data_IF_387464461352
#
_entry.id   IF_387464461352
#
_cell.length_a   1.000
_cell.length_b   1.000
_cell.length_c   1.000
_cell.angle_alpha   90.00
_cell.angle_beta   90.00
_cell.angle_gamma   90.00
#
_symmetry.space_group_name_H-M   'P 1'
#
loop_
_entity.id
_entity.type
_entity.pdbx_description
1 polymer ?
#
# COMPACT_ATOMS: atom_id res chain seq x y z
N UNK A 1 3.25 -6.24 -1.23
CA UNK A 1 3.84 -5.83 -2.13
C UNK A 1 3.39 -4.52 -3.02
N UNK A 2 4.14 -3.71 -3.24
CA UNK A 2 3.58 -2.69 -4.57
C UNK A 2 4.97 -2.75 -4.90
N UNK A 3 4.31 -2.41 -6.78
CA UNK A 3 5.23 -1.76 -7.26
C UNK A 3 4.14 -0.81 -8.35
N UNK A 4 4.79 0.60 -8.49
CA UNK A 4 4.30 1.42 -9.38
C UNK A 4 4.62 1.65 -10.43
N UNK A 5 4.67 2.61 -11.18
CA UNK A 5 4.92 3.44 -12.54
C UNK A 5 4.18 4.42 -12.97
N UNK A 6 4.63 5.59 -13.07
CA UNK A 6 3.98 6.94 -13.43
C UNK A 6 3.74 6.81 -14.92
N UNK A 7 3.21 7.82 -14.85
CA UNK A 7 1.86 7.90 -16.30
C UNK A 7 2.01 9.40 -17.04
N UNK A 8 2.26 10.17 -17.39
CA UNK A 8 1.95 11.48 -18.30
C UNK A 8 0.90 12.01 -17.90
N UNK A 9 -0.21 13.10 -17.35
CA UNK A 9 -1.10 13.92 -17.34
C UNK A 9 -1.89 13.90 -19.11
N UNK A 10 -0.99 14.27 -19.57
CA UNK A 10 -1.14 14.50 -20.77
C UNK A 10 -1.66 13.41 -22.02
N UNK A 11 -1.22 12.25 -21.55
CA UNK A 11 -1.20 10.97 -22.34
C UNK A 11 -3.25 10.46 -22.30
N UNK A 12 -3.74 10.20 -23.26
CA UNK A 12 -5.05 10.50 -23.91
C UNK A 12 -5.40 8.98 -22.69
N UNK A 13 -6.26 9.05 -21.53
CA UNK A 13 -6.86 7.59 -21.49
C UNK A 13 -6.76 6.40 -21.78
N UNK A 14 -7.54 6.82 -23.22
CA UNK A 14 -7.59 5.38 -24.20
C UNK A 14 -6.13 5.16 -24.99
N UNK A 15 -5.36 5.25 -24.38
CA UNK A 15 -3.96 5.29 -25.14
C UNK A 15 -2.76 4.48 -24.08
N UNK A 16 -3.84 4.49 -22.63
CA UNK A 16 -2.79 3.48 -21.59
C UNK A 16 -3.14 2.47 -22.09
N UNK A 17 -1.84 1.86 -21.97
CA UNK A 17 -1.97 0.37 -22.21
C UNK A 17 -0.78 -0.06 -20.85
N UNK A 18 -1.31 -1.33 -20.55
CA UNK A 18 -0.54 -2.50 -19.47
C UNK A 18 0.79 -1.99 -19.99
N UNK A 19 1.39 -2.08 -20.70
CA UNK A 19 2.51 -1.64 -21.30
C UNK A 19 3.62 -0.16 -20.54
N UNK A 20 2.12 0.21 -20.26
CA UNK A 20 2.87 1.87 -20.04
C UNK A 20 3.21 1.75 -18.29
N UNK A 21 2.39 0.85 -17.45
CA UNK A 21 2.81 0.42 -16.52
C UNK A 21 3.24 -0.79 -16.14
N UNK A 22 4.17 -1.18 -16.43
CA UNK A 22 4.54 -3.07 -16.51
C UNK A 22 4.97 -3.27 -14.89
N UNK A 23 5.48 -2.47 -14.38
CA UNK A 23 5.94 -2.71 -12.72
C UNK A 23 4.79 -3.20 -12.22
N UNK A 24 4.01 -2.32 -12.29
CA UNK A 24 2.86 -2.88 -11.57
C UNK A 24 2.12 -4.22 -12.70
N UNK A 25 1.63 -4.46 -13.37
CA UNK A 25 1.41 -5.29 -14.39
C UNK A 25 2.48 -6.41 -13.83
N UNK A 26 3.75 -6.39 -13.51
CA UNK A 26 4.91 -7.26 -12.76
C UNK A 26 4.06 -7.93 -11.68
N UNK A 27 4.24 -6.96 -10.31
CA UNK A 27 3.27 -7.50 -9.02
C UNK A 27 2.26 -7.76 -9.42
N UNK A 28 1.62 -7.23 -10.06
CA UNK A 28 0.09 -8.32 -10.40
C UNK A 28 0.28 -9.38 -10.54
N UNK A 29 1.07 -9.78 -12.02
CA UNK A 29 1.26 -11.48 -12.32
C UNK A 29 2.23 -12.41 -11.39
N UNK A 30 2.78 -11.69 -10.65
CA UNK A 30 3.35 -12.23 -9.16
C UNK A 30 2.19 -12.66 -7.77
N UNK A 31 1.27 -11.50 -7.47
CA UNK A 31 0.54 -11.79 -6.83
C UNK A 31 -0.28 -13.17 -7.28
N UNK A 32 -0.66 -13.27 -8.57
CA UNK A 32 -1.34 -14.11 -9.07
C UNK A 32 -0.52 -15.87 -9.04
N UNK A 33 0.88 -15.66 -9.06
CA UNK A 33 1.52 -16.73 -8.83
C UNK A 33 1.31 -17.48 -7.77
N UNK A 34 1.39 -16.93 -6.32
CA UNK A 34 0.67 -17.41 -5.28
C UNK A 34 -0.64 -18.21 -5.16
N UNK A 35 -1.69 -18.10 -6.23
CA UNK A 35 -2.47 -19.15 -6.68
C UNK A 35 -2.24 -20.52 -6.42
N UNK A 36 -0.83 -20.68 -7.51
CA UNK A 36 -0.92 -21.69 -8.18
C UNK A 36 -0.35 -23.10 -6.84
N UNK A 37 -0.52 -22.97 -5.64
CA UNK A 37 -0.54 -23.91 -4.83
C UNK A 37 -1.84 -24.74 -4.66
N UNK A 38 -3.03 -24.21 -5.29
CA UNK A 38 -4.33 -24.97 -5.20
C UNK A 38 -4.97 -25.06 -4.24
N UNK A 39 -4.91 -24.04 -3.07
CA UNK A 39 -5.35 -24.18 -1.89
C UNK A 39 -6.31 -22.71 -1.52
N UNK A 40 -6.72 -22.00 -2.26
CA UNK A 40 -7.05 -20.69 -2.27
C UNK A 40 -8.00 -20.70 -3.35
N UNK A 41 -9.17 -20.00 -2.98
CA UNK A 41 -10.15 -18.94 -3.78
C UNK A 41 -9.88 -18.20 -4.07
N UNK A 42 -9.87 -18.00 -5.69
CA UNK A 42 -9.90 -16.47 -5.88
C UNK A 42 -11.42 -15.94 -6.66
N UNK A 43 -11.26 -14.48 -5.52
CA UNK A 43 -12.33 -13.91 -6.40
C UNK A 43 -11.83 -12.52 -6.76
N UNK A 44 -12.05 -12.18 -8.21
CA UNK A 44 -11.81 -10.69 -8.74
C UNK A 44 -13.17 -10.21 -8.95
N UNK A 45 -12.71 -8.75 -8.04
CA UNK A 45 -14.08 -7.59 -7.78
C UNK A 45 -13.35 -6.56 -9.35
N UNK A 46 -14.36 -6.69 -10.19
CA UNK A 46 -14.25 -5.46 -11.32
C UNK A 46 -15.64 -4.47 -10.69
N UNK A 47 -14.98 -2.92 -11.88
CA UNK A 47 -16.57 -2.06 -11.28
C UNK A 47 -17.70 -2.60 -12.29
N UNK A 48 -17.65 -3.34 -13.11
CA UNK A 48 -18.46 -3.75 -14.19
C UNK A 48 -19.60 -4.06 -14.03
N UNK A 49 -20.58 -4.14 -15.19
CA UNK A 49 -21.60 -4.13 -15.39
C UNK A 49 -22.13 -6.21 -14.96
N UNK A 50 -21.10 -6.64 -15.50
CA UNK A 50 -21.32 -8.12 -15.72
C UNK A 50 -20.83 -8.60 -14.12
N UNK A 51 -19.95 -7.77 -13.11
CA UNK A 51 -19.91 -8.15 -11.87
C UNK A 51 -20.85 -7.41 -11.26
N UNK A 52 -21.89 -6.96 -11.75
CA UNK A 52 -22.90 -6.46 -10.84
C UNK A 52 -23.05 -5.02 -10.30
N UNK A 53 -22.48 -4.19 -10.69
CA UNK A 53 -22.49 -2.79 -10.74
C UNK A 53 -23.35 -2.21 -11.83
N UNK A 54 -24.06 -0.68 -11.39
CA UNK A 54 -24.65 -0.21 -12.68
C UNK A 54 -24.17 0.34 -13.71
N UNK A 55 -24.03 0.09 -14.73
CA UNK A 55 -23.79 1.11 -15.85
C UNK A 55 -23.58 2.27 -15.70
N UNK A 56 -22.59 2.84 -16.30
CA UNK A 56 -22.60 3.95 -16.44
C UNK A 56 -22.63 4.19 -18.37
N UNK A 57 -23.21 3.46 -18.97
CA UNK A 57 -23.24 3.44 -20.70
C UNK A 57 -22.77 5.06 -21.51
N UNK A 58 -22.57 5.71 -20.29
CA UNK A 58 -22.26 7.29 -21.26
C UNK A 58 -23.09 7.91 -22.24
N UNK A 59 -24.26 6.99 -22.69
CA UNK A 59 -25.43 7.34 -23.56
C UNK A 59 -25.78 8.91 -23.42
N UNK A 60 -25.47 9.64 -22.43
CA UNK A 60 -25.25 11.04 -22.23
C UNK A 60 -23.71 11.01 -22.02
N UNK A 61 -22.72 12.18 -22.53
CA UNK A 61 -21.67 12.13 -22.87
C UNK A 61 -21.35 12.78 -21.09
N UNK A 62 -22.49 13.50 -20.58
CA UNK A 62 -22.22 14.03 -19.20
C UNK A 62 -22.60 13.06 -18.56
N UNK A 63 -23.23 11.79 -18.61
CA UNK A 63 -23.11 10.52 -17.21
C UNK A 63 -21.72 10.13 -17.31
N UNK A 64 -21.13 10.37 -17.03
CA UNK A 64 -19.44 9.89 -17.04
C UNK A 64 -19.23 8.66 -15.84
N UNK A 65 -20.09 9.24 -14.56
CA UNK A 65 -20.27 8.66 -13.52
C UNK A 65 -21.42 7.87 -13.00
N UNK A 66 -21.56 7.29 -11.65
CA UNK A 66 -22.81 6.90 -10.88
C UNK A 66 -22.02 7.19 -9.39
N UNK A 67 -22.91 7.62 -8.79
CA UNK A 67 -22.84 8.03 -7.26
C UNK A 67 -22.72 6.44 -6.76
N UNK A 68 -22.02 6.04 -5.55
CA UNK A 68 -22.02 5.06 -4.49
C UNK A 68 -22.42 5.83 -3.17
N UNK A 69 -22.20 7.21 -3.13
CA UNK A 69 -22.41 7.84 -1.67
C UNK A 69 -23.78 8.97 -2.00
N UNK A 70 -23.94 9.23 -0.86
CA UNK A 70 -24.63 10.34 -1.11
C UNK A 70 -26.70 9.66 -1.03
N UNK A 71 -27.11 10.69 -0.49
CA UNK A 71 -28.84 9.97 -0.80
C UNK A 71 -29.20 10.28 -2.18
N UNK A 72 -28.25 11.01 -3.12
CA UNK A 72 -28.60 11.04 -4.05
C UNK A 72 -28.31 10.14 -5.24
N UNK A 73 -27.52 8.82 -4.60
CA UNK A 73 -27.12 7.73 -5.12
C UNK A 73 -28.00 6.93 -5.63
N UNK A 74 -28.17 5.79 -6.41
CA UNK A 74 -28.86 5.42 -7.47
C UNK A 74 -29.17 4.42 -6.52
N UNK A 75 -27.90 3.64 -5.95
CA UNK A 75 -28.20 2.62 -4.70
C UNK A 75 -28.46 2.94 -3.71
N UNK A 76 -29.01 3.68 -2.92
CA UNK A 76 -30.30 4.89 -1.47
C UNK A 76 -31.60 4.14 -2.24
N UNK A 77 -31.61 3.92 -3.33
CA UNK A 77 -33.05 3.61 -3.44
C UNK A 77 -33.20 2.37 -4.62
N UNK A 78 -32.17 1.67 -4.85
CA UNK A 78 -32.62 0.48 -6.14
C UNK A 78 -31.21 -0.20 -6.31
N UNK A 79 -31.40 -1.73 -6.40
CA UNK A 79 -29.98 -2.07 -6.85
C UNK A 79 -30.08 -2.66 -8.27
N UNK A 80 -28.59 -2.66 -9.01
CA UNK A 80 -29.27 -3.01 -10.45
C UNK A 80 -29.30 -4.79 -10.38
N UNK A 81 -30.11 -5.19 -11.52
CA UNK A 81 -30.16 -6.33 -12.08
C UNK A 81 -29.89 -6.56 -13.58
N UNK A 82 -28.96 -7.55 -13.65
CA UNK A 82 -28.66 -7.89 -14.90
C UNK A 82 -28.51 -9.07 -15.24
N UNK A 83 -28.93 -9.54 -16.28
CA UNK A 83 -29.33 -10.96 -16.47
C UNK A 83 -27.82 -11.63 -17.15
N UNK A 84 -27.24 -12.66 -17.10
CA UNK A 84 -26.25 -12.67 -17.38
C UNK A 84 -25.04 -12.66 -15.94
N UNK A 85 -24.77 -11.02 -15.22
CA UNK A 85 -23.93 -10.75 -14.22
C UNK A 85 -23.48 -12.53 -13.52
N UNK A 86 -22.28 -12.09 -13.17
CA UNK A 86 -21.76 -13.11 -11.98
C UNK A 86 -21.92 -12.74 -10.24
N UNK A 87 -22.30 -11.68 -10.33
CA UNK A 87 -22.40 -10.74 -9.02
C UNK A 87 -23.67 -10.12 -9.27
N UNK A 88 -24.20 -9.42 -8.25
CA UNK A 88 -24.57 -8.12 -7.54
C UNK A 88 -24.37 -7.05 -6.25
N UNK A 89 -24.52 -6.01 -6.78
CA UNK A 89 -24.16 -5.35 -5.83
C UNK A 89 -25.66 -4.40 -5.17
N UNK A 90 -25.53 -4.13 -4.18
CA UNK A 90 -26.49 -3.56 -3.61
C UNK A 90 -26.83 -2.49 -2.47
N UNK A 91 -27.11 -1.75 -2.15
CA UNK A 91 -26.71 -0.50 -1.26
C UNK A 91 -27.43 -0.67 0.33
N UNK A 92 -26.30 -0.64 1.17
CA UNK A 92 -26.89 -0.38 2.50
C UNK A 92 -27.63 0.57 3.28
N UNK A 93 -29.54 -0.07 2.92
CA UNK A 93 -30.35 0.73 3.55
C UNK A 93 -30.12 1.75 4.67
N UNK A 94 -30.13 3.14 4.91
CA UNK A 94 -29.59 3.90 5.74
C UNK A 94 -27.90 4.17 6.28
N UNK A 95 -27.42 3.64 5.31
CA UNK A 95 -25.65 4.10 4.87
C UNK A 95 -25.62 5.20 4.27
N UNK A 96 -26.76 5.65 3.34
CA UNK A 96 -26.17 6.87 2.57
C UNK A 96 -27.13 8.13 3.30
N UNK A 97 -25.91 9.23 3.32
CA UNK A 97 -26.15 9.96 3.86
C UNK A 97 -25.15 11.28 3.54
N UNK A 98 -25.18 12.76 3.67
CA UNK A 98 -24.87 13.73 3.52
C UNK A 98 -24.98 14.06 1.84
N UNK A 99 -23.74 14.93 1.42
CA UNK A 99 -23.91 15.75 -0.02
C UNK A 99 -22.58 15.77 -0.68
N UNK A 100 -22.07 15.44 -1.94
CA UNK A 100 -21.06 15.78 -2.03
C UNK A 100 -20.88 17.34 -1.91
N UNK A 101 -21.75 17.66 -2.97
CA UNK A 101 -21.33 19.43 -2.85
C UNK A 101 -22.82 20.20 -2.44
N UNK A 102 -22.31 21.90 -1.47
CA UNK A 102 -20.97 21.53 -1.35
C UNK A 102 -20.29 22.01 -0.44
N UNK A 103 -20.70 20.38 0.21
CA UNK A 103 -20.27 20.08 1.86
C UNK A 103 -19.31 19.00 1.94
N UNK A 104 -18.66 18.23 1.16
CA UNK A 104 -18.01 17.40 0.53
C UNK A 104 -18.18 16.03 1.99
N UNK A 105 -19.74 15.50 2.24
CA UNK A 105 -19.67 15.45 3.32
C UNK A 105 -20.84 13.97 3.09
N UNK A 106 -20.57 14.01 1.84
CA UNK A 106 -21.58 12.44 1.24
C UNK A 106 -20.38 11.04 1.50
N UNK A 107 -21.86 10.54 2.43
CA UNK A 107 -21.11 8.77 2.82
C UNK A 107 -22.38 7.57 2.10
N UNK A 108 -21.93 6.79 2.24
CA UNK A 108 -22.82 5.37 1.86
C UNK A 108 -21.72 4.02 1.43
N UNK A 109 -22.11 2.89 1.84
CA UNK A 109 -22.19 1.74 1.36
C UNK A 109 -22.67 0.81 0.55
N UNK A 110 -22.39 0.10 -0.07
CA UNK A 110 -22.70 -0.37 -1.19
C UNK A 110 -22.07 -2.04 -1.15
N UNK A 111 -22.53 -2.96 -1.17
CA UNK A 111 -22.46 -4.80 -0.80
C UNK A 111 -22.43 -5.35 -2.37
N UNK A 112 -21.16 -5.73 -2.54
CA UNK A 112 -21.41 -7.02 -3.61
C UNK A 112 -21.73 -7.98 -2.67
N UNK A 113 -22.14 -8.65 -3.84
CA UNK A 113 -22.41 -9.85 -3.51
C UNK A 113 -22.19 -11.20 -4.82
N UNK A 114 -21.38 -12.10 -4.30
CA UNK A 114 -21.12 -12.81 -6.18
C UNK A 114 -22.41 -14.17 -5.86
N UNK A 115 -22.72 -14.66 -7.10
CA UNK A 115 -23.66 -15.19 -7.37
C UNK A 115 -23.70 -16.62 -7.34
N UNK A 116 -24.53 -17.58 -6.52
CA UNK A 116 -24.68 -18.97 -6.37
C UNK A 116 -23.42 -19.02 -5.11
N UNK A 117 -22.76 -18.04 -4.63
CA UNK A 117 -22.15 -18.12 -2.99
C UNK A 117 -22.67 -17.50 -2.20
N UNK A 118 -22.07 -17.51 -1.35
CA UNK A 118 -22.63 -16.53 0.42
C UNK A 118 -21.09 -15.38 0.57
N UNK A 119 -20.59 -14.80 -0.28
CA UNK A 119 -19.36 -14.15 -0.44
C UNK A 119 -19.60 -13.00 -0.66
N UNK A 120 -19.50 -11.89 0.06
CA UNK A 120 -19.96 -10.24 -0.02
C UNK A 120 -18.70 -9.51 0.90
N UNK A 121 -18.55 -8.59 0.01
CA UNK A 121 -17.79 -7.50 0.61
C UNK A 121 -18.38 -5.95 0.59
N UNK A 122 -18.14 -5.15 1.85
CA UNK A 122 -18.81 -4.07 1.85
C UNK A 122 -17.59 -2.87 1.26
N UNK A 123 -18.23 -1.94 0.25
CA UNK A 123 -17.37 -0.97 -0.08
C UNK A 123 -18.20 0.09 0.48
N UNK A 124 -17.39 0.91 2.00
CA UNK A 124 -17.68 2.04 2.94
C UNK A 124 -17.37 2.90 1.87
N UNK A 125 -17.70 4.75 1.82
CA UNK A 125 -17.13 5.57 1.70
C UNK A 125 -17.76 6.88 2.21
N UNK A 126 -16.89 7.11 3.31
CA UNK A 126 -16.93 8.54 4.07
C UNK A 126 -16.34 9.78 3.49
N UNK A 127 -17.28 11.00 3.77
CA UNK A 127 -16.54 12.47 3.80
C UNK A 127 -15.85 12.69 1.94
N UNK A 128 -17.05 12.19 1.09
CA UNK A 128 -16.85 12.20 -0.82
C UNK A 128 -17.32 13.27 -0.62
N UNK A 129 -16.70 14.18 -1.42
CA UNK A 129 -16.95 15.42 -2.76
C UNK A 129 -16.32 16.72 -2.52
N UNK A 130 -16.97 17.65 -2.98
CA UNK A 130 -16.48 18.96 -3.24
C UNK A 130 -15.81 18.90 -4.69
N UNK A 131 -16.23 18.12 -5.55
CA UNK A 131 -16.01 18.02 -6.99
C UNK A 131 -16.44 18.65 -7.51
N UNK A 132 -15.36 19.15 -8.96
CA UNK A 132 -15.84 19.93 -9.75
C UNK A 132 -15.35 19.74 -11.28
N UNK A 133 -15.36 20.25 -12.37
CA UNK A 133 -15.06 19.93 -13.73
C UNK A 133 -15.29 18.60 -13.93
N UNK A 134 -14.53 18.00 -14.42
CA UNK A 134 -14.27 16.72 -14.98
C UNK A 134 -14.06 15.39 -13.86
N UNK A 135 -14.08 15.37 -13.01
CA UNK A 135 -14.14 14.86 -11.46
C UNK A 135 -15.49 13.88 -11.88
N UNK A 136 -14.90 12.49 -11.53
CA UNK A 136 -16.26 10.92 -11.31
C UNK A 136 -16.67 10.39 -10.46
N UNK A 137 -16.61 10.96 -9.55
CA UNK A 137 -17.04 10.33 -8.11
C UNK A 137 -17.89 9.13 -7.98
N UNK A 138 -17.76 7.87 -7.17
CA UNK A 138 -18.33 6.71 -7.40
C UNK A 138 -17.68 5.46 -8.74
N UNK A 139 -18.70 4.98 -9.43
CA UNK A 139 -17.91 4.13 -10.50
C UNK A 139 -18.26 5.52 -11.30
N UNK A 140 -16.67 5.22 -12.34
CA UNK A 140 -15.84 6.14 -13.19
C UNK A 140 -16.21 5.50 -14.47
N UNK A 141 -16.18 6.12 -15.30
CA UNK A 141 -16.27 5.92 -16.71
C UNK A 141 -15.05 6.22 -17.50
N UNK A 142 -13.88 5.58 -18.24
CA UNK A 142 -12.83 6.04 -19.08
C UNK A 142 -13.85 6.31 -20.19
N UNK A 143 -13.58 8.06 -20.37
CA UNK A 143 -13.94 8.99 -21.92
C UNK A 143 -12.85 9.66 -21.85
N UNK A 144 -13.22 10.76 -23.05
CA UNK A 144 -12.22 11.05 -24.02
C UNK A 144 -11.44 12.78 -22.66
N UNK A 145 -12.58 12.53 -21.56
CA UNK A 145 -12.10 14.22 -21.07
C UNK A 145 -11.13 13.45 -19.78
N UNK A 146 -10.95 12.45 -19.80
CA UNK A 146 -10.38 11.44 -19.04
C UNK A 146 -8.49 11.55 -18.74
N UNK A 147 -8.45 11.66 -17.76
CA UNK A 147 -7.06 11.12 -17.84
C UNK A 147 -6.12 10.44 -16.43
N UNK A 148 -4.76 10.72 -16.46
CA UNK A 148 -4.42 9.41 -15.36
C UNK A 148 -5.01 9.72 -13.90
N UNK A 149 -4.62 11.15 -13.63
CA UNK A 149 -5.02 11.98 -12.02
C UNK A 149 -6.11 11.08 -11.61
N UNK A 150 -7.30 11.07 -12.35
CA UNK A 150 -8.64 10.15 -12.03
C UNK A 150 -8.36 9.16 -12.19
N UNK A 151 -7.50 7.80 -12.36
CA UNK A 151 -7.54 6.51 -12.75
C UNK A 151 -8.09 6.28 -14.34
N UNK A 152 -7.78 4.93 -14.82
CA UNK A 152 -8.29 4.03 -15.77
C UNK A 152 -9.04 3.09 -15.36
N UNK A 153 -9.67 2.62 -16.46
CA UNK A 153 -9.68 0.85 -16.51
C UNK A 153 -8.73 0.41 -16.74
N UNK A 154 -8.20 -0.89 -15.70
CA UNK A 154 -6.99 -1.59 -16.13
C UNK A 154 -7.67 -3.44 -16.11
N UNK A 155 -9.05 -3.32 -16.07
CA UNK A 155 -9.84 -4.96 -16.83
C UNK A 155 -10.00 -4.66 -18.12
N UNK A 156 -9.39 -6.10 -18.21
CA UNK A 156 -9.10 -6.51 -19.82
C UNK A 156 -10.31 -7.54 -20.63
N UNK A 157 -11.02 -7.00 -21.84
CA UNK A 157 -11.53 -7.98 -22.20
C UNK A 157 -13.48 -7.41 -22.68
N UNK A 158 -14.37 -7.98 -22.21
CA UNK A 158 -15.47 -7.39 -22.91
C UNK A 158 -16.52 -8.07 -21.82
N UNK A 159 -17.44 -6.74 -21.48
CA UNK A 159 -18.27 -7.31 -20.58
C UNK A 159 -19.53 -7.97 -20.72
N UNK A 160 -19.92 -9.02 -20.32
CA UNK A 160 -20.61 -10.31 -20.65
C UNK A 160 -22.14 -10.05 -20.72
N UNK A 161 -22.08 -8.16 -20.19
CA UNK A 161 -23.93 -8.32 -20.13
C UNK A 161 -24.18 -7.02 -21.35
N UNK A 162 -23.34 -6.10 -20.95
CA UNK A 162 -23.46 -4.88 -22.16
C UNK A 162 -22.90 -5.12 -24.07
N UNK A 163 -21.80 -6.66 -23.85
CA UNK A 163 -21.11 -6.74 -24.82
C UNK A 163 -20.00 -5.68 -25.19
N UNK A 164 -19.83 -4.28 -24.64
CA UNK A 164 -18.47 -3.55 -25.33
C UNK A 164 -17.55 -3.92 -24.06
N UNK A 165 -16.43 -2.80 -24.35
CA UNK A 165 -15.17 -3.36 -23.57
C UNK A 165 -15.39 -2.82 -22.68
N UNK A 166 -14.61 -3.50 -21.56
CA UNK A 166 -14.69 -2.83 -19.70
C UNK A 166 -14.09 -1.38 -20.04
N UNK A 167 -14.68 -0.58 -19.24
CA UNK A 167 -14.76 1.27 -19.19
C UNK A 167 -15.08 1.38 -17.82
N UNK A 168 -15.09 0.71 -16.95
CA UNK A 168 -15.39 1.67 -15.38
C UNK A 168 -14.57 1.04 -14.39
N UNK A 169 -13.86 1.88 -13.49
CA UNK A 169 -13.40 2.13 -12.25
C UNK A 169 -14.12 2.36 -10.74
N UNK A 170 -13.49 2.41 -10.51
CA UNK A 170 -13.66 3.27 -8.91
C UNK A 170 -13.09 4.33 -8.43
N UNK A 171 -13.69 5.89 -8.66
CA UNK A 171 -13.07 6.79 -8.05
C UNK A 171 -13.19 7.43 -6.98
N UNK A 172 -12.61 7.37 -6.18
CA UNK A 172 -12.73 8.77 -4.91
C UNK A 172 -12.42 10.07 -4.93
N UNK A 173 -13.03 10.29 -4.42
CA UNK A 173 -13.46 11.93 -4.40
C UNK A 173 -12.77 12.33 -3.02
N UNK A 174 -12.40 12.49 -1.63
CA UNK A 174 -12.09 12.84 -0.78
C UNK A 174 -12.24 14.39 -0.27
N UNK A 175 -13.18 14.67 0.43
CA UNK A 175 -13.17 16.26 1.02
C UNK A 175 -12.22 16.96 0.84
N UNK A 176 -12.24 18.03 0.18
CA UNK A 176 -11.45 19.05 0.28
C UNK A 176 -10.88 19.71 1.96
N UNK A 177 -11.64 19.60 2.85
CA UNK A 177 -11.65 20.28 4.13
C UNK A 177 -11.53 18.88 5.35
N UNK A 178 -11.55 18.07 5.03
CA UNK A 178 -11.81 16.85 6.25
C UNK A 178 -11.02 15.45 5.73
N UNK A 179 -10.92 14.81 6.52
CA UNK A 179 -10.13 13.33 5.76
C UNK A 179 -11.54 12.29 5.19
N UNK A 180 -11.15 11.83 3.82
CA UNK A 180 -12.01 11.32 3.02
C UNK A 180 -11.16 9.58 2.67
N UNK A 181 -11.98 8.59 3.15
CA UNK A 181 -11.55 7.37 3.07
C UNK A 181 -12.22 6.30 1.86
N UNK A 182 -12.19 5.54 2.06
CA UNK A 182 -12.80 4.47 1.01
C UNK A 182 -12.17 2.69 1.95
N UNK A 183 -13.41 2.16 2.27
CA UNK A 183 -12.80 1.50 3.23
C UNK A 183 -13.83 -0.07 2.45
N UNK A 184 -13.12 -1.22 2.48
CA UNK A 184 -13.53 -2.42 2.04
C UNK A 184 -13.13 -3.43 3.32
N UNK A 185 -14.11 -3.86 3.52
CA UNK A 185 -14.62 -4.59 4.37
C UNK A 185 -15.42 -5.95 4.04
N UNK A 186 -14.90 -7.31 5.00
CA UNK A 186 -15.15 -8.54 4.53
C UNK A 186 -15.65 -9.06 5.79
N UNK A 187 -16.88 -8.25 6.63
CA UNK A 187 -17.98 -8.53 7.27
C UNK A 187 -18.47 -7.74 7.39
N UNK A 188 -19.92 -7.50 8.34
CA UNK A 188 -20.92 -7.01 8.00
C UNK A 188 -22.86 -7.93 8.73
N UNK A 189 -23.50 -7.37 8.84
CA UNK A 189 -24.81 -7.97 9.16
C UNK A 189 -25.90 -7.63 7.39
N UNK A 190 -26.74 -8.56 7.55
CA UNK A 190 -27.51 -8.21 6.16
C UNK A 190 -28.67 -7.91 7.14
N UNK A 191 -29.29 -6.54 6.44
CA UNK A 191 -30.08 -5.65 6.68
C UNK A 191 -31.54 -6.54 7.05
N UNK A 192 -31.86 -7.14 5.58
CA UNK A 192 -33.40 -8.23 5.75
C UNK A 192 -33.33 -9.11 6.70
N UNK A 193 -32.27 -9.60 7.51
CA UNK A 193 -31.82 -10.62 8.09
C UNK A 193 -31.88 -10.93 9.65
N UNK A 194 -31.03 -9.32 9.56
CA UNK A 194 -30.22 -9.19 10.92
C UNK A 194 -28.87 -10.36 11.33
N UNK A 195 -28.87 -10.76 10.40
CA UNK A 195 -27.82 -11.95 10.34
C UNK A 195 -26.37 -11.30 10.25
N UNK A 196 -25.48 -11.62 11.02
CA UNK A 196 -23.86 -11.57 10.57
C UNK A 196 -23.27 -12.27 9.87
N UNK A 197 -22.69 -11.55 8.66
CA UNK A 197 -21.61 -12.92 7.88
C UNK A 197 -20.08 -12.17 8.30
N UNK A 198 -19.44 -13.17 8.05
CA UNK A 198 -18.04 -12.91 7.17
C UNK A 198 -17.42 -13.73 6.12
N UNK A 199 -16.14 -13.16 5.54
CA UNK A 199 -15.44 -13.99 4.49
C UNK A 199 -14.29 -13.01 4.59
N UNK A 200 -13.89 -13.25 5.57
CA UNK A 200 -12.25 -13.28 5.86
C UNK A 200 -11.61 -13.30 4.55
N UNK A 201 -10.41 -12.83 4.59
CA UNK A 201 -9.65 -12.95 3.20
C UNK A 201 -8.69 -13.46 3.77
N UNK A 202 -7.67 -14.26 2.94
CA UNK A 202 -5.52 -14.22 3.30
C UNK A 202 -4.84 -13.41 3.01
N UNK A 203 -5.64 -13.14 1.56
CA UNK A 203 -4.53 -11.40 0.67
C UNK A 203 -5.51 -10.58 -0.25
N UNK A 204 -5.56 -9.75 -0.42
CA UNK A 204 -5.93 -9.13 -1.61
C UNK A 204 -4.69 -8.34 -2.43
N UNK A 205 -5.51 -7.85 -3.56
CA UNK A 205 -4.50 -7.13 -4.50
C UNK A 205 -5.51 -6.43 -5.45
N UNK A 206 -5.02 -4.96 -5.59
CA UNK A 206 -6.04 -4.36 -6.67
C UNK A 206 -4.97 -3.09 -7.23
N UNK A 207 -5.25 -2.77 -8.61
CA UNK A 207 -4.85 -1.42 -8.82
C UNK A 207 -5.03 0.20 -7.90
N UNK A 208 -3.90 0.79 -7.58
CA UNK A 208 -4.28 1.87 -7.62
C UNK A 208 -3.50 3.05 -8.22
N UNK A 209 -4.66 3.85 -8.04
CA UNK A 209 -4.31 4.73 -9.88
C UNK A 209 -4.94 6.54 -9.60
N UNK A 210 -4.53 7.22 -10.42
CA UNK A 210 -4.48 9.18 -10.33
C UNK A 210 -3.32 9.54 -9.00
N UNK A 211 -3.07 9.12 -8.21
CA UNK A 211 -2.14 9.35 -6.93
C UNK A 211 -1.04 10.53 -7.52
N UNK A 212 -1.11 11.58 -6.94
CA UNK A 212 -0.19 12.97 -7.25
C UNK A 212 0.65 13.38 -5.80
N UNK A 213 0.81 12.67 -4.67
CA UNK A 213 1.72 13.04 -3.64
C UNK A 213 1.02 14.24 -3.11
N UNK A 214 0.06 15.08 -3.40
CA UNK A 214 -0.51 16.03 -2.64
C UNK A 214 -0.66 16.17 -1.28
N UNK A 215 -1.92 14.98 -0.98
CA UNK A 215 -2.33 14.83 0.26
C UNK A 215 -2.18 13.18 0.56
N UNK A 216 -1.10 12.85 2.03
CA UNK A 216 -1.27 11.29 1.90
C UNK A 216 -2.26 10.58 2.16
N UNK A 217 -1.98 9.85 0.93
CA UNK A 217 -3.27 8.34 1.34
C UNK A 217 -2.32 7.47 1.97
N UNK A 218 -2.86 6.79 2.86
CA UNK A 218 -2.32 5.31 4.09
C UNK A 218 -3.25 4.50 3.29
N UNK A 219 -2.91 2.89 3.06
CA UNK A 219 -3.39 1.79 3.48
C UNK A 219 -3.44 1.72 4.68
N UNK A 220 -4.63 0.95 5.22
CA UNK A 220 -4.80 0.88 6.82
C UNK A 220 -5.36 -0.68 6.30
N UNK A 221 -4.68 -1.84 7.29
CA UNK A 221 -5.23 -2.90 6.95
C UNK A 221 -4.71 -3.43 8.37
N UNK A 222 -6.88 -4.23 8.59
CA UNK A 222 -7.29 -4.72 9.91
C UNK A 222 -7.23 -6.09 9.33
N UNK A 223 -7.16 -6.98 11.00
CA UNK A 223 -7.52 -8.23 10.90
C UNK A 223 -9.23 -8.45 11.11
N UNK A 224 -9.35 -9.77 11.27
CA UNK A 224 -11.15 -9.98 11.57
C UNK A 224 -11.34 -9.40 13.31
N UNK A 225 -10.37 -9.00 14.10
CA UNK A 225 -10.90 -8.40 15.58
C UNK A 225 -10.80 -7.12 15.59
N UNK A 226 -10.41 -6.59 14.17
CA UNK A 226 -10.18 -4.98 14.14
C UNK A 226 -8.98 -4.65 14.37
N UNK A 227 -8.03 -5.23 14.84
CA UNK A 227 -6.42 -5.16 15.13
C UNK A 227 -5.76 -4.35 13.91
N UNK A 228 -5.16 -2.91 14.12
CA UNK A 228 -4.19 -2.86 13.13
C UNK A 228 -3.30 -3.80 13.19
N UNK A 229 -3.12 -4.21 11.56
CA UNK A 229 -1.83 -5.48 11.27
C UNK A 229 -0.41 -4.40 10.66
N UNK A 230 -1.00 -3.52 10.18
CA UNK A 230 0.10 -2.51 9.09
C UNK A 230 -0.88 -1.09 8.89
N UNK A 231 0.16 0.34 8.63
CA UNK A 231 -0.89 1.39 8.04
C UNK A 231 0.91 1.53 7.42
N UNK A 232 0.28 1.70 5.43
CA UNK A 232 1.18 1.85 4.72
C UNK A 232 1.09 2.76 3.99
N UNK A 233 2.14 4.42 3.63
CA UNK A 233 1.92 5.57 2.78
C UNK A 233 2.22 4.53 1.44
N UNK A 234 1.00 4.96 0.59
CA UNK A 234 0.94 4.59 -0.93
C UNK A 234 1.39 5.57 -1.90
N UNK A 235 1.89 5.21 -3.01
CA UNK A 235 2.96 5.69 -4.17
C UNK A 235 2.52 6.65 -4.89
N UNK A 236 2.51 8.15 -4.69
CA UNK A 236 1.96 9.39 -5.82
C UNK A 236 3.40 9.58 -6.52
N UNK A 237 3.22 10.20 -7.18
CA UNK A 237 3.96 10.68 -8.42
C UNK A 237 4.95 12.28 -7.99
N UNK A 238 4.44 13.02 -6.99
CA UNK A 238 4.80 13.88 -6.75
C UNK A 238 4.00 15.33 -6.22
N UNK A 239 3.59 16.61 -5.65
CA UNK A 239 2.88 17.22 -5.38
C UNK A 239 2.85 18.65 -6.72
N UNK A 240 3.53 18.41 -7.41
CA UNK A 240 3.82 19.46 -9.38
C UNK A 240 4.28 18.19 -10.27
N UNK A 241 3.64 17.11 -10.50
CA UNK A 241 3.94 16.10 -11.50
C UNK A 241 2.92 16.38 -12.72
N UNK A 242 3.83 16.55 -13.74
CA UNK A 242 3.01 16.40 -14.78
C UNK A 242 2.47 15.11 -14.99
N UNK A 243 2.67 14.03 -14.40
CA UNK A 243 2.18 12.78 -14.08
C UNK A 243 1.63 12.42 -12.51
N UNK A 244 1.01 11.14 -12.89
CA UNK A 244 0.12 10.56 -11.89
C UNK A 244 0.52 9.16 -11.91
N UNK A 245 0.28 8.46 -10.84
CA UNK A 245 1.01 7.55 -10.13
C UNK A 245 0.07 6.17 -10.56
N UNK A 246 0.46 5.10 -11.21
CA UNK A 246 -0.20 3.62 -10.91
C UNK A 246 0.49 2.65 -10.30
N UNK A 247 -0.30 2.21 -9.62
CA UNK A 247 0.45 1.09 -7.99
C UNK A 247 -0.33 -0.21 -8.34
N UNK A 248 0.50 -1.16 -8.26
CA UNK A 248 -0.55 -2.49 -8.20
C UNK A 248 -0.30 -2.71 -6.29
N UNK A 249 -1.04 -2.62 -5.63
CA UNK A 249 -0.96 -2.91 -4.34
C UNK A 249 -1.50 -4.39 -3.96
N UNK A 250 -0.70 -4.74 -3.50
CA UNK A 250 -1.17 -6.33 -2.88
C UNK A 250 -0.77 -6.43 -1.31
N UNK A 251 -1.54 -7.68 -0.30
CA UNK A 251 -1.27 -7.83 0.72
C UNK A 251 -1.40 -9.16 1.01
N UNK A 252 -1.26 -10.17 1.76
CA UNK A 252 -1.12 -11.29 2.25
C UNK A 252 -0.42 -11.68 3.42
N UNK A 253 -1.75 -12.71 4.35
CA UNK A 253 -1.15 -12.76 5.97
C UNK A 253 -0.44 -14.16 5.39
N UNK A 254 0.67 -14.42 6.52
CA UNK A 254 1.61 -15.36 6.64
C UNK A 254 0.56 -16.38 7.42
N UNK A 255 1.60 -17.91 7.67
CA UNK A 255 0.76 -18.78 8.39
C UNK A 255 0.63 -18.51 9.86
N UNK A 256 0.01 -18.63 10.22
CA UNK A 256 -0.20 -18.52 11.74
C UNK A 256 -0.61 -17.16 12.16
N UNK A 257 -1.01 -16.50 11.42
CA UNK A 257 -1.87 -14.99 11.36
C UNK A 257 -2.81 -15.11 11.33
N UNK A 258 -3.83 -14.04 12.03
CA UNK A 258 -5.14 -13.57 12.04
C UNK A 258 -5.31 -13.05 10.33
N UNK A 259 -6.52 -13.45 9.43
CA UNK A 259 -7.35 -13.56 8.75
C UNK A 259 -7.39 -11.88 8.58
N UNK A 260 -7.18 -11.32 7.35
CA UNK A 260 -8.01 -9.84 7.10
C UNK A 260 -9.01 -9.47 6.75
N UNK A 261 -9.94 -9.18 8.06
CA UNK A 261 -11.07 -8.50 7.88
C UNK A 261 -11.88 -7.16 7.22
N UNK A 262 -10.25 -5.99 7.14
CA UNK A 262 -10.61 -4.87 6.47
C UNK A 262 -10.10 -4.48 5.72
N UNK A 263 -8.98 -3.58 4.77
CA UNK A 263 -8.58 -2.42 4.72
C UNK A 263 -9.67 -1.04 4.01
N UNK A 264 -8.34 -0.04 4.53
CA UNK A 264 -9.22 1.65 4.54
C UNK A 264 -8.10 2.17 3.91
N UNK A 265 -8.71 2.55 2.20
CA UNK A 265 -7.67 3.86 1.72
C UNK A 265 -8.02 5.04 2.34
N UNK A 266 -7.28 5.87 3.52
CA UNK A 266 -7.60 7.17 4.14
C UNK A 266 -6.70 8.20 3.67
N UNK A 267 -6.98 9.32 2.83
CA UNK A 267 -6.11 10.65 3.01
C UNK A 267 -6.34 11.10 4.24
N UNK A 268 -5.40 11.38 4.30
CA UNK A 268 -5.09 12.58 5.61
C UNK A 268 -5.06 14.30 5.71
N UNK A 269 -6.01 15.05 6.11
CA UNK A 269 -6.10 15.82 5.90
C UNK A 269 -5.41 16.49 7.41
N UNK A 270 -5.07 17.68 7.24
CA UNK A 270 -4.08 18.74 8.55
C UNK A 270 -5.08 19.83 8.45
N UNK A 271 -5.81 20.27 8.79
CA UNK A 271 -6.92 22.04 9.10
C UNK A 271 -5.77 22.70 9.30
N UNK A 272 -4.51 23.07 9.46
CA UNK A 272 -3.69 24.46 9.03
C UNK A 272 -2.87 24.16 8.01
N UNK A 273 -2.27 23.05 7.19
CA UNK A 273 -1.38 22.90 5.48
C UNK A 273 -2.48 23.00 4.97
N UNK A 274 -3.88 22.30 4.74
CA UNK A 274 -4.59 22.03 4.02
C UNK A 274 -5.49 22.10 3.69
N UNK A 275 -5.57 22.25 2.13
CA UNK A 275 -6.62 23.26 1.37
C UNK A 275 -7.17 22.44 0.29
N UNK A 276 -8.31 23.02 -0.75
CA UNK A 276 -8.70 22.42 -1.41
C UNK A 276 -7.48 22.15 -2.75
N UNK A 277 -6.42 22.67 -3.20
CA UNK A 277 -5.48 22.22 -3.73
C UNK A 277 -4.45 21.10 -3.69
N UNK A 278 -4.45 20.62 -2.05
CA UNK A 278 -3.48 19.67 -1.52
C UNK A 278 -4.57 18.42 -1.69
N UNK A 279 -5.74 18.14 -2.13
CA UNK A 279 -6.89 17.11 -2.21
C UNK A 279 -5.71 16.13 -3.19
N UNK A 280 -5.66 14.95 -3.41
CA UNK A 280 -5.43 13.76 -3.92
C UNK A 280 -6.48 13.27 -4.17
N UNK A 281 -7.02 12.85 -5.75
CA UNK A 281 -8.03 12.04 -5.90
C UNK A 281 -7.57 10.87 -6.52
N UNK A 282 -8.30 9.76 -6.37
CA UNK A 282 -7.16 8.00 -6.63
C UNK A 282 -8.50 7.22 -6.33
N UNK A 283 -8.23 6.24 -7.69
CA UNK A 283 -8.88 4.81 -7.74
C UNK A 283 -8.50 4.24 -7.76
N UNK A 284 -9.23 3.24 -7.66
CA UNK A 284 -9.10 1.78 -7.80
C UNK A 284 -9.81 0.84 -8.85
N UNK A 285 -8.90 -0.31 -8.98
CA UNK A 285 -9.72 -1.44 -10.06
C UNK A 285 -9.29 -2.90 -9.79
N UNK A 286 -9.91 -3.65 -10.73
CA UNK A 286 -9.34 -5.24 -10.40
C UNK A 286 -8.79 -5.59 -8.80
N UNK A 287 -10.19 -5.74 -7.99
CA UNK A 287 -9.93 -5.98 -6.76
C UNK A 287 -9.69 -7.47 -6.67
N UNK A 288 -8.81 -8.17 -6.31
CA UNK A 288 -8.10 -9.45 -6.03
C UNK A 288 -8.33 -9.94 -4.96
N UNK A 289 -9.16 -10.98 -4.70
CA UNK A 289 -9.24 -11.64 -2.84
C UNK A 289 -8.92 -13.14 -2.57
N UNK A 290 -8.04 -12.90 -2.09
CA UNK A 290 -7.71 -14.86 -2.04
C UNK A 290 -8.72 -15.48 -0.64
N UNK A 291 -9.60 -16.57 -0.58
CA UNK A 291 -10.33 -16.62 0.59
C UNK A 291 -9.93 -18.44 0.54
N UNK A 292 -10.73 -19.04 1.01
CA UNK A 292 -11.05 -20.72 1.55
C UNK A 292 -11.71 -21.17 0.35
N UNK A 293 -11.63 -22.25 0.00
CA UNK A 293 -12.37 -23.01 -0.61
C UNK A 293 -13.43 -23.58 0.21
N UNK A 294 -14.64 -23.87 -0.02
CA UNK A 294 -15.95 -24.44 0.58
C UNK A 294 -15.63 -25.27 1.25
N UNK A 295 -16.06 -25.84 2.28
CA UNK A 295 -15.74 -27.03 3.42
C UNK A 295 -14.21 -27.30 3.73
N UNK A 296 -13.25 -26.88 3.25
CA UNK A 296 -11.74 -26.59 3.80
C UNK A 296 -11.60 -25.82 4.87
N UNK A 297 -11.22 -26.19 6.36
CA UNK A 297 -11.08 -25.18 7.30
C UNK A 297 -9.08 -25.37 7.66
N UNK A 298 -8.74 -25.38 6.68
CA UNK A 298 -6.97 -25.98 6.34
C UNK A 298 -6.09 -24.40 6.26
N UNK A 299 -5.22 -23.44 7.37
CA UNK A 299 -4.91 -22.89 6.88
C UNK A 299 -3.61 -23.02 6.06
N UNK A 300 -3.83 -22.52 4.48
CA UNK A 300 -2.58 -22.43 3.74
C UNK A 300 -1.54 -22.43 4.39
N UNK A 301 -0.57 -23.55 4.05
CA UNK A 301 1.08 -23.49 3.95
C UNK A 301 1.60 -22.73 3.01
N UNK A 302 1.84 -21.19 2.87
CA UNK A 302 2.40 -20.57 2.42
C UNK A 302 3.60 -20.80 2.19
N UNK A 303 4.58 -21.64 1.28
CA UNK A 303 5.78 -21.80 1.73
C UNK A 303 6.58 -20.28 1.10
N UNK A 304 6.58 -19.50 2.78
CA UNK A 304 7.68 -18.65 2.67
C UNK A 304 8.19 -17.41 1.69
N UNK A 305 7.31 -16.94 1.26
CA UNK A 305 7.55 -15.22 0.92
C UNK A 305 6.36 -14.48 1.40
N UNK A 306 7.07 -13.76 2.34
CA UNK A 306 6.36 -12.47 2.81
C UNK A 306 6.75 -11.22 2.08
N UNK A 307 5.47 -11.08 0.77
CA UNK A 307 5.69 -10.15 0.26
C UNK A 307 5.02 -8.76 0.77
N UNK A 308 5.80 -7.95 1.45
CA UNK A 308 5.37 -6.67 1.51
C UNK A 308 7.11 -6.22 1.41
N UNK A 309 6.92 -6.22 -0.46
CA UNK A 309 7.76 -4.85 -1.21
C UNK A 309 7.08 -3.60 -1.36
N UNK A 310 7.94 -2.96 -1.31
CA UNK A 310 8.16 -1.42 -0.74
C UNK A 310 9.34 -1.09 -1.27
N UNK A 311 8.51 -0.08 -2.59
CA UNK A 311 9.21 1.07 -2.72
C UNK A 311 10.60 1.01 -2.93
N UNK A 312 10.95 0.99 -4.51
CA UNK A 312 11.81 1.64 -5.37
C UNK A 312 11.53 3.32 -5.51
N UNK A 313 12.59 4.20 -4.85
CA UNK A 313 12.57 5.58 -4.92
C UNK A 313 13.70 6.16 -5.90
N UNK A 314 13.44 6.79 -7.21
CA UNK A 314 14.47 7.23 -8.11
C UNK A 314 15.15 8.44 -7.02
N UNK A 315 16.06 8.24 -6.25
CA UNK A 315 17.03 9.49 -5.59
C UNK A 315 17.60 10.14 -7.00
N UNK A 316 17.60 11.38 -6.64
CA UNK A 316 18.08 12.41 -8.09
C UNK A 316 19.66 11.31 -8.01
N UNK A 317 20.29 11.34 -9.38
CA UNK A 317 21.96 10.63 -9.80
C UNK A 317 22.83 12.57 -9.83
N UNK A 318 23.52 12.46 -8.63
CA UNK A 318 24.76 13.44 -9.11
C UNK A 318 25.91 12.39 -9.21
N UNK A 319 25.92 12.93 -10.74
CA UNK A 319 27.05 12.02 -11.31
C UNK A 319 28.17 12.76 -10.82
N UNK A 320 29.28 12.76 -10.18
CA UNK A 320 30.77 12.53 -10.55
C UNK A 320 31.59 11.64 -11.06
N UNK A 321 32.04 11.68 -11.78
CA UNK A 321 32.52 10.96 -13.14
C UNK A 321 34.26 10.57 -12.63
N UNK A 322 34.50 9.43 -12.24
CA UNK A 322 35.88 9.23 -13.04
C UNK A 322 35.81 6.68 -13.12
N UNK A 323 36.16 6.73 -14.18
CA UNK A 323 36.57 5.51 -14.84
C UNK A 323 36.94 4.48 -13.88
N UNK A 324 36.25 3.54 -13.66
CA UNK A 324 37.19 1.63 -13.73
C UNK A 324 37.42 1.05 -12.44
N UNK A 325 36.55 1.23 -11.37
CA UNK A 325 35.71 0.12 -10.44
C UNK A 325 34.59 -0.27 -10.51
N UNK A 326 33.95 -1.02 -9.80
CA UNK A 326 32.19 -1.21 -9.93
C UNK A 326 31.89 -0.59 -8.74
N UNK A 327 31.43 0.87 -9.61
CA UNK A 327 30.80 1.97 -8.80
C UNK A 327 30.13 1.34 -7.04
N UNK A 328 30.42 1.74 -6.22
CA UNK A 328 29.68 1.67 -5.10
C UNK A 328 28.83 2.24 -4.94
N UNK A 329 27.87 2.49 -4.67
CA UNK A 329 26.30 3.50 -4.62
C UNK A 329 26.53 3.69 -3.09
N UNK A 330 27.12 4.81 -2.43
CA UNK A 330 26.89 5.25 -1.36
C UNK A 330 25.90 5.89 -0.99
N UNK A 331 25.13 5.07 0.26
CA UNK A 331 23.81 6.26 0.45
C UNK A 331 24.27 6.37 1.87
N UNK A 332 24.05 7.83 2.37
CA UNK A 332 24.67 8.84 3.51
C UNK A 332 23.04 8.80 4.20
N UNK A 333 22.80 8.58 5.45
CA UNK A 333 21.94 8.52 6.49
C UNK A 333 22.17 9.77 7.20
N UNK A 334 20.76 10.92 6.85
CA UNK A 334 20.48 12.22 7.53
C UNK A 334 20.26 12.16 8.51
N UNK A 335 20.05 13.25 9.47
CA UNK A 335 19.54 13.85 10.53
C UNK A 335 17.72 13.17 10.02
N UNK A 336 17.16 12.41 11.05
CA UNK A 336 16.27 12.51 11.40
C UNK A 336 16.00 11.16 10.76
N UNK A 337 14.48 10.39 10.65
CA UNK A 337 14.09 8.52 9.78
C UNK A 337 14.08 8.88 8.35
N UNK A 338 15.19 8.48 7.91
CA UNK A 338 15.61 7.89 6.13
C UNK A 338 14.85 6.76 5.99
N UNK A 339 15.12 6.19 4.76
CA UNK A 339 15.06 5.19 4.22
C UNK A 339 16.10 4.76 3.17
N UNK A 340 16.99 4.25 3.11
CA UNK A 340 18.15 3.99 2.36
C UNK A 340 17.50 2.84 1.46
N UNK A 341 17.98 2.91 0.53
CA UNK A 341 17.57 1.48 -0.42
C UNK A 341 18.95 0.81 -1.19
N UNK A 342 19.32 -0.53 -1.19
CA UNK A 342 20.24 -0.71 -1.78
C UNK A 342 19.97 -1.30 -2.95
N UNK A 343 20.96 -1.33 -3.88
CA UNK A 343 20.97 -1.31 -5.25
C UNK A 343 21.33 -2.58 -6.07
N UNK A 344 21.34 -2.53 -7.06
CA UNK A 344 21.60 -3.83 -7.83
C UNK A 344 23.72 -3.76 -7.88
N UNK A 345 23.90 -3.01 -7.50
CA UNK A 345 25.63 -2.85 -7.03
C UNK A 345 25.81 -2.91 -6.03
N UNK A 346 27.75 -2.98 -5.38
CA UNK A 346 28.12 -3.01 -4.11
C UNK A 346 27.38 -1.23 -3.46
N UNK A 347 26.47 -1.51 -2.46
CA UNK A 347 25.76 -0.47 -1.61
C UNK A 347 26.89 -0.35 -0.17
N UNK A 348 26.69 0.90 0.14
CA UNK A 348 27.77 1.34 1.16
C UNK A 348 26.63 2.46 1.91
N UNK A 349 26.27 1.88 2.87
CA UNK A 349 25.14 2.69 3.95
C UNK A 349 26.16 3.33 5.71
N UNK A 350 26.06 4.69 4.80
CA UNK A 350 27.18 5.38 5.79
C UNK A 350 26.58 6.10 6.60
N UNK A 351 26.55 6.03 7.97
CA UNK A 351 26.11 7.10 9.41
C UNK A 351 27.21 7.83 9.55
N UNK A 352 27.06 9.14 10.03
CA UNK A 352 27.58 9.63 10.56
C UNK A 352 27.52 10.12 12.12
N UNK A 353 28.62 11.63 12.70
CA UNK A 353 28.55 11.12 14.10
C UNK A 353 27.23 12.00 14.38
N UNK A 354 26.05 12.96 13.58
CA UNK A 354 25.03 13.44 13.96
C UNK A 354 23.52 12.72 13.76
N UNK A 355 23.78 11.08 13.34
CA UNK A 355 22.87 10.19 13.30
C UNK A 355 22.09 10.20 14.60
N UNK A 356 20.75 10.34 14.56
CA UNK A 356 20.00 10.54 15.59
C UNK A 356 19.32 9.31 15.87
N UNK A 357 18.88 8.74 17.11
CA UNK A 357 18.74 7.11 17.93
C UNK A 357 17.84 7.32 18.50
N UNK A 358 16.53 6.43 17.70
CA UNK A 358 15.49 5.50 18.37
C UNK A 358 14.39 5.32 17.63
N UNK A 359 13.36 4.31 17.83
CA UNK A 359 12.25 4.54 17.68
C UNK A 359 11.43 5.16 16.29
N UNK A 360 11.99 6.49 16.48
CA UNK A 360 11.35 7.61 15.37
C UNK A 360 12.25 7.92 14.63
N UNK A 361 13.26 7.93 15.06
CA UNK A 361 14.56 8.64 14.46
C UNK A 361 15.64 7.42 13.50
N UNK A 362 15.58 5.95 13.78
CA UNK A 362 16.45 5.09 13.16
C UNK A 362 15.77 4.98 11.62
N UNK A 363 16.83 5.30 11.12
CA UNK A 363 16.65 4.87 9.25
C UNK A 363 16.21 3.33 9.03
N UNK A 364 15.57 3.57 8.12
CA UNK A 364 15.55 1.88 7.20
C UNK A 364 16.19 1.78 6.48
N UNK A 365 17.35 0.57 6.32
CA UNK A 365 17.83 -0.01 5.55
C UNK A 365 16.71 -1.06 4.63
N UNK A 366 16.90 -0.85 3.25
CA UNK A 366 16.36 -1.78 2.28
C UNK A 366 16.87 -2.22 1.45
N UNK A 367 16.88 -3.80 1.08
CA UNK A 367 17.74 -4.85 -0.14
C UNK A 367 19.79 -4.71 0.10
N UNK A 368 19.66 -4.78 1.40
CA UNK A 368 21.23 -4.93 2.05
C UNK A 368 21.33 -6.63 1.83
N UNK A 369 22.32 -6.26 0.87
CA UNK A 369 22.96 -7.93 0.54
C UNK A 369 24.41 -7.86 0.53
N UNK A 370 24.84 -8.74 1.42
CA UNK A 370 26.28 -8.78 1.58
C UNK A 370 26.74 -9.45 0.49
N UNK A 371 26.15 -10.63 -0.02
CA UNK A 371 26.92 -11.35 -1.24
C UNK A 371 26.88 -10.39 -2.60
N UNK A 372 26.41 -9.40 -2.54
CA UNK A 372 26.35 -8.48 -3.61
C UNK A 372 27.77 -7.27 -3.04
N UNK A 373 28.33 -7.46 -1.92
CA UNK A 373 29.43 -6.64 -1.30
C UNK A 373 29.08 -5.79 -0.40
N UNK A 374 27.72 -5.62 -0.22
CA UNK A 374 27.17 -4.31 0.56
C UNK A 374 27.86 -4.25 1.96
N UNK A 375 28.01 -2.76 2.74
CA UNK A 375 28.51 -2.84 3.77
C UNK A 375 27.74 -1.48 4.35
N UNK A 376 27.88 -1.66 5.74
CA UNK A 376 27.34 -0.51 6.71
C UNK A 376 28.74 -0.21 7.53
N UNK A 377 29.14 1.04 6.81
CA UNK A 377 30.08 2.59 7.49
C UNK A 377 29.47 2.85 8.65
N UNK A 378 29.81 3.17 9.58
CA UNK A 378 29.87 3.47 10.81
C UNK A 378 30.98 4.71 11.24
N UNK A 379 30.81 5.98 11.12
CA UNK A 379 31.93 6.92 10.93
C UNK A 379 32.53 6.79 12.59
N UNK A 380 33.58 6.80 12.85
CA UNK A 380 34.39 6.80 14.03
C UNK A 380 33.55 7.75 15.22
N UNK A 381 33.35 8.71 14.93
CA UNK A 381 33.08 10.19 15.14
C UNK A 381 31.32 9.66 16.28
N UNK A 382 30.46 8.57 15.92
CA UNK A 382 29.66 8.06 16.62
C UNK A 382 30.08 7.31 17.93
N UNK A 383 31.01 6.87 18.09
CA UNK A 383 32.41 6.37 19.10
C UNK A 383 33.15 6.93 20.03
N UNK A 384 32.77 8.58 20.06
CA UNK A 384 34.32 9.39 20.39
C UNK A 384 35.74 9.03 19.68
N UNK A 385 35.74 8.46 18.21
CA UNK A 385 37.08 8.43 17.64
C UNK A 385 37.42 6.50 17.68
N UNK A 386 36.98 6.45 18.58
CA UNK A 386 37.24 4.56 18.22
C UNK A 386 37.12 3.80 17.26
N UNK A 387 38.29 3.51 16.61
CA UNK A 387 38.13 2.57 15.18
C UNK A 387 38.17 0.92 15.60
N UNK A 388 38.49 0.60 16.49
CA UNK A 388 38.25 -0.71 17.54
C UNK A 388 36.62 -0.79 18.51
N UNK A 389 36.01 -1.52 17.52
CA UNK A 389 34.40 -1.84 18.32
C UNK A 389 34.35 -3.12 18.30
N UNK A 390 33.68 -3.50 19.27
CA UNK A 390 33.02 -5.12 20.05
C UNK A 390 31.55 -4.93 19.09
N UNK A 391 31.45 -5.68 18.03
CA UNK A 391 30.30 -6.12 17.48
C UNK A 391 29.65 -7.49 17.61
N UNK A 392 28.36 -7.61 18.34
CA UNK A 392 27.53 -8.51 18.68
C UNK A 392 26.33 -8.42 18.12
N UNK A 393 26.16 -10.31 17.32
CA UNK A 393 24.86 -10.43 17.11
C UNK A 393 24.34 -11.13 18.11
N UNK A 394 23.06 -10.45 18.47
CA UNK A 394 22.00 -11.14 18.92
C UNK A 394 20.78 -11.92 18.23
N UNK A 395 21.09 -13.15 18.96
CA UNK A 395 19.38 -13.78 18.86
C UNK A 395 18.02 -13.58 18.97
N UNK A 396 18.34 -13.50 20.42
CA UNK A 396 16.80 -12.96 20.96
C UNK A 396 16.78 -11.28 21.74
N UNK A 397 15.39 -11.44 22.04
CA UNK A 397 15.42 -9.95 22.56
C UNK A 397 15.65 -9.78 24.50
N UNK A 398 16.26 -11.24 24.58
CA UNK A 398 16.87 -11.18 25.65
C UNK A 398 17.85 -10.80 25.71
N UNK A 399 18.77 -11.22 24.91
CA UNK A 399 20.07 -11.01 24.75
C UNK A 399 20.42 -9.34 24.61
N UNK A 400 19.69 -9.02 23.47
CA UNK A 400 19.62 -7.56 23.29
C UNK A 400 20.00 -7.01 24.85
N UNK A 401 18.88 -7.27 25.51
CA UNK A 401 18.73 -6.93 26.95
C UNK A 401 19.95 -6.96 27.89
N UNK A 402 20.25 -7.68 28.10
CA UNK A 402 21.64 -8.75 28.92
C UNK A 402 22.68 -7.82 28.34
N UNK A 403 22.89 -7.43 26.79
CA UNK A 403 24.39 -6.92 26.14
C UNK A 403 23.54 -5.11 26.50
N UNK A 404 22.64 -4.59 27.28
CA UNK A 404 22.66 -3.26 27.41
C UNK A 404 22.83 -2.93 28.65
N UNK A 405 23.99 -4.10 29.32
CA UNK A 405 24.03 -4.17 30.37
C UNK A 405 25.66 -4.30 30.57
N UNK A 406 26.38 -4.43 29.12
CA UNK A 406 27.98 -4.48 28.77
C UNK A 406 28.23 -3.25 28.68
N UNK A 407 29.94 -3.34 27.89
CA UNK A 407 30.23 -1.90 27.19
C UNK A 407 30.30 -2.35 25.59
N UNK A 408 29.66 -3.65 25.56
CA UNK A 408 29.69 -3.79 23.76
C UNK A 408 29.30 -2.51 23.04
N UNK A 409 29.80 -2.37 22.11
CA UNK A 409 30.09 -0.99 20.92
C UNK A 409 28.60 -1.25 20.18
N UNK A 410 28.40 -2.27 19.06
CA UNK A 410 27.27 -2.54 18.47
C UNK A 410 26.96 -4.00 18.33
N UNK A 411 25.33 -3.40 18.70
CA UNK A 411 24.54 -4.88 18.72
C UNK A 411 23.58 -5.17 17.24
N UNK A 412 23.82 -5.82 16.92
CA UNK A 412 22.57 -6.68 15.71
C UNK A 412 21.92 -7.40 16.58
N UNK A 413 20.51 -7.73 16.29
CA UNK A 413 19.72 -8.59 16.70
C UNK A 413 18.57 -8.23 15.19
N UNK A 414 18.99 -9.70 15.18
CA UNK A 414 18.18 -10.26 14.57
C UNK A 414 17.29 -11.00 14.75
N UNK A 415 15.94 -10.91 14.36
CA UNK A 415 14.32 -10.87 14.98
C UNK A 415 14.25 -11.88 14.32
N UNK A 416 13.70 -13.04 15.41
CA UNK A 416 13.52 -14.26 14.99
C UNK A 416 12.74 -14.73 13.86
N UNK A 417 11.27 -13.88 14.30
CA UNK A 417 10.47 -13.97 13.70
C UNK A 417 9.93 -13.15 12.28
N UNK A 418 10.66 -12.29 12.02
CA UNK A 418 10.62 -11.10 11.33
C UNK A 418 12.07 -11.02 10.02
N UNK A 419 12.22 -10.57 8.73
CA UNK A 419 13.07 -10.18 7.98
C UNK A 419 13.98 -9.41 8.06
N UNK A 420 14.15 -8.81 9.56
CA UNK A 420 14.13 -7.92 9.76
C UNK A 420 15.74 -7.74 10.84
N UNK A 421 16.56 -7.40 10.88
CA UNK A 421 17.89 -6.85 11.90
C UNK A 421 17.28 -5.31 12.16
N UNK A 422 18.06 -5.16 13.97
CA UNK A 422 18.18 -4.08 14.25
C UNK A 422 19.42 -4.11 14.96
N UNK A 423 19.94 -2.53 14.34
CA UNK A 423 21.16 -2.64 14.53
C UNK A 423 21.23 -1.14 15.72
N UNK A 424 21.78 -1.79 17.04
CA UNK A 424 21.67 -0.29 17.57
C UNK A 424 23.11 -0.35 18.33
N UNK A 425 23.12 1.02 18.88
CA UNK A 425 24.63 1.38 18.71
C UNK A 425 25.06 1.67 20.27
N UNK A 426 25.81 1.28 20.75
CA UNK A 426 26.08 2.38 22.04
C UNK A 426 26.73 3.33 22.01
N UNK A 427 26.39 4.65 22.70
CA UNK A 427 26.43 5.93 22.33
C UNK A 427 26.98 6.21 23.96
N UNK A 428 26.50 5.75 25.11
CA UNK A 428 26.08 6.51 26.45
C UNK A 428 28.24 5.38 27.25
N UNK A 429 28.98 4.89 26.55
CA UNK A 429 29.82 4.02 26.70
C UNK A 429 29.82 2.83 28.08
N UNK A 430 30.16 2.72 29.02
CA UNK A 430 29.73 1.88 29.96
C UNK A 430 28.47 2.09 31.07
N UNK A 431 27.79 3.24 31.12
CA UNK A 431 26.52 3.24 31.36
C UNK A 431 25.44 2.58 30.91
N UNK A 432 24.84 1.71 31.53
CA UNK A 432 23.36 1.17 31.43
C UNK A 432 22.48 1.31 30.28
N UNK A 433 22.15 0.90 29.42
CA UNK A 433 21.32 0.59 28.64
C UNK A 433 22.27 1.33 27.20
N UNK A 434 21.75 1.79 26.25
CA UNK A 434 22.54 2.11 24.31
C UNK A 434 22.50 3.69 24.58
N UNK A 435 22.64 3.95 25.47
CA UNK A 435 21.80 5.61 25.70
C UNK A 435 20.75 6.17 24.96
N UNK A 436 21.22 7.39 24.53
CA UNK A 436 20.05 8.00 23.86
C UNK A 436 19.09 7.46 22.86
N UNK A 437 17.42 7.21 22.66
CA UNK A 437 16.90 6.70 21.94
C UNK A 437 16.99 5.26 22.58
N UNK A 438 17.61 4.65 23.23
CA UNK A 438 18.42 3.14 23.55
C UNK A 438 19.10 2.32 22.49
N UNK A 439 19.77 3.48 21.68
CA UNK A 439 20.60 3.59 20.75
C UNK A 439 20.42 2.96 19.36
N UNK A 440 19.25 2.41 19.42
CA UNK A 440 18.53 2.03 18.10
C UNK A 440 18.71 3.19 17.15
N UNK A 441 19.67 2.02 15.88
CA UNK A 441 20.13 3.63 15.05
C UNK A 441 19.57 3.07 13.33
N UNK A 442 19.29 1.84 13.24
CA UNK A 442 18.75 1.16 11.31
C UNK A 442 18.14 0.15 12.16
N UNK A 443 17.18 0.16 10.85
CA UNK A 443 16.23 -1.34 10.70
C UNK A 443 16.67 -1.70 9.71
N UNK A 444 17.32 -2.72 9.28
CA UNK A 444 17.22 -3.45 7.99
C UNK A 444 16.11 -4.25 8.00
N UNK A 445 15.56 -4.46 6.80
CA UNK A 445 14.70 -5.25 6.04
C UNK A 445 14.49 -5.77 4.65
N UNK A 446 13.94 -6.67 4.96
CA UNK A 446 14.58 -8.00 3.99
C UNK A 446 15.94 -7.88 3.28
N UNK A 447 17.15 -8.21 4.18
CA UNK A 447 18.43 -7.87 3.75
C UNK A 447 18.65 -9.33 4.08
N UNK A 448 20.26 -9.34 2.89
CA UNK A 448 20.73 -10.74 2.72
C UNK A 448 21.74 -10.81 3.84
N UNK A 449 21.88 -12.09 4.27
CA UNK A 449 23.16 -12.24 5.22
C UNK A 449 23.72 -11.28 5.77
N UNK A 450 23.46 -10.27 6.87
CA UNK A 450 23.54 -9.06 7.90
C UNK A 450 24.39 -9.93 8.89
N UNK A 451 25.02 -9.30 9.23
CA UNK A 451 26.02 -9.89 10.36
C UNK A 451 26.93 -9.30 10.21
N UNK A 452 28.43 -8.93 11.35
CA UNK A 452 29.35 -8.42 12.38
C UNK A 452 30.27 -7.89 10.62
N UNK A 453 30.43 -9.00 10.16
CA UNK A 453 31.79 -8.53 8.77
C UNK A 453 31.38 -7.59 7.91
N UNK A 454 29.90 -7.33 8.23
CA UNK A 454 29.17 -6.23 6.95
C UNK A 454 29.27 -4.98 7.73
N UNK A 455 30.13 -4.79 9.01
CA UNK A 455 30.23 -3.32 9.35
C UNK A 455 31.78 -2.98 9.70
N UNK A 456 32.05 -1.75 9.25
CA UNK A 456 33.37 -1.29 9.02
C UNK A 456 33.19 -0.07 9.97
N UNK A 457 34.27 0.36 10.14
CA UNK A 457 34.17 1.74 11.37
C UNK A 457 35.13 2.85 10.17
N UNK A 458 34.85 3.71 9.87
CA UNK A 458 35.60 4.90 8.83
C UNK A 458 35.66 5.66 9.82
#
# INVERSE_FOLDING_TARGET
MSASDEIERTKPVQAIARSDFQNSTNAENFFFQLRESGKLNEQLITFEVDNGWLDVNGSNPRATNQFLTSLLSPYASRSPYFSGANARTTGLVSSFSGRHNPNANANGTVRFIELGSQFKVDFSMSQIGNFGGPDEPGIARQNNGGNIDRGINVTLGIDQVTNNAYDQFLEVVPSESEEGQLEVRFSGTDISTGNSWQNPVYGFGFYLMGREDKRDVYIDIYDVNDNLITSELTYGSGMQASKAAVEYVAFHICEGEEEVGRFVLREEFNETTDNSSHRDIFSIDDLTLFHHAKGISVKPEFIGHKILGKREIATQDSTFTDRNEQEAVKHIAMEGRGRLTGTNAIDIFHFQGNTAFGKREADMIVNFNKQEGDVIELSSDLFNGREQLEIIKANSRQQVRELSHTDVDVVIWDHERKPISLLFLNNNGDKRGFGEGRGLTAVLKNHDEFCPESIKVV
#
